data_IF_248287600900
#
_entry.id   IF_248287600900
#
_cell.length_a   1.000
_cell.length_b   1.000
_cell.length_c   1.000
_cell.angle_alpha   90.00
_cell.angle_beta   90.00
_cell.angle_gamma   90.00
#
_symmetry.space_group_name_H-M   'P 1'
#
loop_
_entity.id
_entity.type
_entity.pdbx_description
1 polymer ?
#
# COMPACT_ATOMS: atom_id res chain seq x y z
N UNK A 1 -8.22 27.25 3.79
CA UNK A 1 -7.11 27.84 3.47
C UNK A 1 -6.31 26.92 2.20
N UNK A 2 -6.44 27.37 0.73
CA UNK A 2 -5.56 26.49 -0.30
C UNK A 2 -4.24 26.95 -0.20
N UNK A 3 -3.58 25.70 -0.35
CA UNK A 3 -2.38 25.59 -0.17
C UNK A 3 -2.09 25.05 -1.73
N UNK A 4 -1.17 25.24 -2.65
CA UNK A 4 -0.49 25.56 -3.92
C UNK A 4 -0.05 24.55 -4.74
N UNK A 5 -0.25 24.04 -5.52
CA UNK A 5 0.57 22.71 -6.20
C UNK A 5 2.16 23.52 -6.45
N UNK A 6 3.02 22.86 -6.40
CA UNK A 6 4.46 22.41 -7.04
C UNK A 6 4.96 21.03 -7.02
N UNK A 7 4.81 20.85 -8.32
CA UNK A 7 5.86 19.99 -8.54
C UNK A 7 7.27 20.09 -8.27
N UNK A 8 8.73 19.09 -8.16
CA UNK A 8 9.78 18.71 -8.81
C UNK A 8 10.16 17.83 -7.89
N UNK A 9 10.16 16.29 -8.16
CA UNK A 9 11.26 15.57 -8.13
C UNK A 9 12.41 15.33 -6.83
N UNK A 10 12.03 14.96 -5.85
CA UNK A 10 13.20 14.60 -4.94
C UNK A 10 13.31 13.10 -5.13
N UNK A 11 14.42 12.99 -5.81
CA UNK A 11 14.97 11.62 -5.98
C UNK A 11 14.97 11.30 -4.15
N UNK A 12 14.39 10.62 -3.75
CA UNK A 12 13.82 10.00 -2.37
C UNK A 12 14.94 8.74 -2.33
N UNK A 13 16.16 8.87 -1.55
CA UNK A 13 16.75 7.93 -1.54
C UNK A 13 16.29 6.58 -0.65
N UNK A 14 15.25 5.85 -1.32
CA UNK A 14 14.42 5.35 -1.02
C UNK A 14 15.48 3.62 -0.58
N UNK A 15 16.40 3.88 -0.91
CA UNK A 15 17.08 2.45 -0.07
C UNK A 15 17.52 2.08 1.23
N UNK A 16 17.13 2.96 2.28
CA UNK A 16 17.01 2.99 3.85
C UNK A 16 15.52 2.18 3.91
N UNK A 17 14.49 2.75 3.15
CA UNK A 17 12.87 1.96 3.17
C UNK A 17 13.03 1.05 2.70
N UNK A 18 13.55 0.71 1.53
CA UNK A 18 13.34 -0.81 1.03
C UNK A 18 14.71 -1.56 1.81
N UNK A 19 15.45 -1.03 2.36
CA UNK A 19 16.29 -1.97 3.29
C UNK A 19 15.46 -2.54 4.48
N UNK A 20 15.07 -1.63 5.25
CA UNK A 20 13.68 -1.72 5.78
C UNK A 20 12.73 -2.74 6.11
N UNK A 21 12.08 -2.47 5.09
CA UNK A 21 11.04 -3.90 4.82
C UNK A 21 11.54 -5.06 3.76
N UNK A 22 12.96 -4.89 3.27
CA UNK A 22 13.35 -5.98 3.13
C UNK A 22 13.62 -7.46 4.52
N UNK A 23 13.86 -6.59 5.58
CA UNK A 23 14.22 -7.22 6.65
C UNK A 23 13.37 -7.86 7.78
N UNK A 24 11.95 -6.57 7.14
CA UNK A 24 10.50 -6.84 7.61
C UNK A 24 10.12 -8.68 7.06
N UNK A 25 10.58 -8.27 5.83
CA UNK A 25 10.04 -9.76 4.43
C UNK A 25 10.72 -10.87 4.91
N UNK A 26 11.72 -10.47 5.39
CA UNK A 26 12.80 -12.10 5.48
C UNK A 26 12.84 -12.39 7.06
N UNK A 27 12.68 -11.63 8.20
CA UNK A 27 12.33 -11.83 9.56
C UNK A 27 11.46 -12.44 10.17
N UNK A 28 10.47 -12.24 9.47
CA UNK A 28 8.84 -12.22 10.81
C UNK A 28 7.85 -13.30 9.36
N UNK A 29 7.45 -14.00 10.15
CA UNK A 29 6.01 -14.83 9.20
C UNK A 29 5.52 -13.73 8.70
N UNK A 30 4.81 -14.16 7.84
CA UNK A 30 4.02 -13.34 6.06
C UNK A 30 3.40 -12.53 7.36
N UNK A 31 2.08 -12.80 8.06
CA UNK A 31 1.46 -11.89 8.32
C UNK A 31 1.47 -10.80 9.41
N UNK A 32 2.71 -10.89 9.79
CA UNK A 32 3.54 -9.72 10.87
C UNK A 32 4.07 -9.01 9.81
N UNK A 33 4.80 -9.93 8.82
CA UNK A 33 5.51 -8.82 7.86
C UNK A 33 5.12 -8.24 7.31
N UNK A 34 3.50 -7.94 6.78
CA UNK A 34 2.81 -7.61 5.99
C UNK A 34 2.46 -6.13 7.04
N UNK A 35 1.84 -6.48 8.18
CA UNK A 35 1.42 -5.61 8.98
C UNK A 35 2.64 -4.88 9.20
N UNK A 36 3.98 -4.62 9.50
CA UNK A 36 5.05 -4.31 9.63
C UNK A 36 5.13 -2.82 8.44
N UNK A 37 5.20 -4.14 7.35
CA UNK A 37 5.22 -3.04 6.38
C UNK A 37 4.36 -2.29 6.07
N UNK A 38 3.12 -2.47 5.98
CA UNK A 38 2.37 -0.96 6.09
C UNK A 38 2.12 0.29 6.86
N UNK A 39 2.53 -0.35 7.93
CA UNK A 39 2.96 0.96 9.26
C UNK A 39 4.39 1.73 8.75
N UNK A 40 5.43 0.58 8.37
CA UNK A 40 6.31 1.52 8.10
C UNK A 40 6.13 1.96 6.25
N UNK A 41 5.29 2.07 5.22
CA UNK A 41 5.15 2.52 4.57
C UNK A 41 4.03 3.92 5.01
N UNK A 42 3.29 4.02 5.91
CA UNK A 42 2.71 5.08 6.28
C UNK A 42 3.26 5.61 7.31
N UNK A 43 4.28 5.53 8.10
CA UNK A 43 5.26 6.39 9.09
C UNK A 43 6.36 6.95 7.57
N UNK A 44 6.54 6.57 6.66
CA UNK A 44 7.22 6.92 5.65
C UNK A 44 6.84 8.56 4.65
N UNK A 45 5.64 8.58 5.22
CA UNK A 45 5.38 10.19 4.08
C UNK A 45 3.84 10.21 4.77
N UNK A 46 3.86 11.46 4.95
CA UNK A 46 2.29 12.66 5.43
C UNK A 46 1.60 12.63 5.09
N UNK A 47 1.82 12.24 3.32
CA UNK A 47 1.23 11.93 2.08
C UNK A 47 0.40 11.36 1.75
N UNK A 48 0.07 9.87 2.79
CA UNK A 48 -0.79 9.04 2.53
C UNK A 48 -2.05 8.58 3.65
N UNK A 49 -3.10 8.97 3.61
CA UNK A 49 -3.76 9.09 4.58
C UNK A 49 -3.78 7.68 5.26
N UNK A 50 -3.97 6.53 4.12
CA UNK A 50 -4.27 5.04 4.19
C UNK A 50 -2.79 4.34 3.56
N UNK A 51 -2.65 2.74 3.91
CA UNK A 51 -1.69 2.39 3.16
C UNK A 51 -2.02 0.47 3.12
N UNK A 52 -1.82 -0.55 2.45
CA UNK A 52 -2.88 -1.60 2.50
C UNK A 52 -2.18 -2.61 1.91
N UNK A 53 -1.95 -3.85 2.21
CA UNK A 53 -2.02 -4.70 1.28
C UNK A 53 -3.05 -5.94 0.62
N UNK A 54 -3.59 -6.32 -0.16
CA UNK A 54 -4.59 -7.40 -0.35
C UNK A 54 -4.05 -8.28 -1.34
N UNK A 55 -4.49 -9.37 -0.55
CA UNK A 55 -4.02 -10.88 -1.15
C UNK A 55 -5.00 -11.22 -2.28
N UNK A 56 -4.59 -12.07 -3.23
CA UNK A 56 -5.37 -12.48 -4.35
C UNK A 56 -5.98 -14.06 -3.61
N UNK A 57 -7.02 -13.83 -3.66
CA UNK A 57 -7.70 -15.27 -3.01
C UNK A 57 -8.51 -15.71 -3.98
N UNK A 58 -8.40 -16.88 -4.72
CA UNK A 58 -9.26 -17.53 -5.97
C UNK A 58 -9.61 -15.66 -7.07
N UNK A 59 -10.49 -15.39 -6.96
CA UNK A 59 -10.96 -14.26 -7.60
C UNK A 59 -11.36 -13.43 -6.96
N UNK A 60 -10.96 -13.16 -5.82
CA UNK A 60 -10.95 -12.21 -5.02
C UNK A 60 -9.46 -11.46 -4.53
N UNK A 61 -10.13 -10.14 -4.34
CA UNK A 61 -8.49 -9.31 -3.66
C UNK A 61 -9.35 -9.28 -1.79
N UNK A 62 -8.14 -9.98 -1.20
CA UNK A 62 -8.61 -9.92 0.19
C UNK A 62 -7.88 -9.09 1.28
N UNK A 63 -8.24 -7.74 2.25
CA UNK A 63 -7.43 -6.99 3.09
C UNK A 63 -6.86 -8.25 3.79
N UNK A 64 -4.96 -8.12 4.14
CA UNK A 64 -4.58 -8.77 4.81
C UNK A 64 -4.03 -7.91 5.48
N UNK A 65 -3.21 -6.53 5.52
CA UNK A 65 -2.92 -5.94 6.50
C UNK A 65 -2.63 -4.69 6.17
N UNK A 66 -3.13 -3.44 7.20
CA UNK A 66 -3.61 -1.79 6.52
C UNK A 66 -2.87 -1.27 8.26
N UNK A 67 -2.79 0.35 7.42
CA UNK A 67 -1.89 1.47 8.32
C UNK A 67 -3.08 2.29 8.11
N UNK A 68 -3.69 3.32 8.98
CA UNK A 68 -5.07 4.40 8.48
C UNK A 68 -5.54 4.84 9.83
N UNK A 69 -5.90 5.70 9.93
CA UNK A 69 -6.97 6.16 11.03
C UNK A 69 -8.00 5.23 11.38
N UNK A 70 -8.43 5.05 10.01
CA UNK A 70 -10.02 3.77 9.81
C UNK A 70 -9.41 3.04 9.12
N UNK A 71 -10.68 2.06 9.34
CA UNK A 71 -10.65 0.49 8.66
C UNK A 71 -11.19 1.29 7.45
N UNK A 72 -11.24 0.42 6.17
CA UNK A 72 -11.51 0.50 5.06
C UNK A 72 -12.80 -0.52 5.08
N UNK A 73 -13.97 0.12 4.08
CA UNK A 73 -15.25 -0.87 3.87
C UNK A 73 -14.60 -1.42 2.52
N UNK A 74 -13.21 -1.14 2.06
CA UNK A 74 -13.27 -2.35 0.85
C UNK A 74 -12.50 -3.67 1.91
N UNK A 75 -12.90 -4.57 2.81
CA UNK A 75 -12.25 -6.07 3.21
C UNK A 75 -12.41 -6.82 1.95
N UNK A 76 -12.66 -7.08 1.45
CA UNK A 76 -13.10 -8.07 0.33
C UNK A 76 -13.51 -7.14 -1.29
N UNK A 77 -12.50 -7.24 -2.27
CA UNK A 77 -12.95 -6.76 -3.43
C UNK A 77 -12.89 -8.03 -4.79
N UNK A 78 -13.54 -7.86 -5.58
CA UNK A 78 -13.87 -8.90 -6.91
C UNK A 78 -13.02 -8.61 -7.76
N UNK A 79 -12.13 -9.42 -8.17
CA UNK A 79 -11.14 -9.12 -9.23
C UNK A 79 -11.54 -7.78 -10.60
N UNK A 80 -10.93 -7.05 -10.87
CA UNK A 80 -11.63 -5.90 -11.83
C UNK A 80 -12.50 -5.12 -11.57
N UNK A 81 -12.81 -4.82 -10.28
CA UNK A 81 -13.88 -4.08 -9.12
C UNK A 81 -12.97 -2.79 -9.23
N UNK A 82 -13.37 -1.72 -9.31
CA UNK A 82 -12.57 -0.51 -8.74
C UNK A 82 -11.66 -0.57 -9.46
N UNK A 83 -10.97 0.54 -8.83
CA UNK A 83 -9.63 0.86 -8.71
C UNK A 83 -8.27 -0.56 -8.63
N UNK A 84 -8.32 -0.99 -7.30
CA UNK A 84 -7.85 -1.88 -7.07
C UNK A 84 -7.97 -3.17 -7.62
N UNK A 85 -9.17 -3.77 -7.86
CA UNK A 85 -9.53 -4.99 -8.70
C UNK A 85 -8.81 -4.69 -9.99
N UNK A 86 -8.75 -3.61 -10.57
CA UNK A 86 -8.85 -3.31 -12.09
C UNK A 86 -7.31 -3.42 -12.19
N UNK A 87 -6.58 -2.26 -11.41
CA UNK A 87 -4.96 -2.97 -11.26
C UNK A 87 -4.23 -4.77 -10.73
N UNK A 88 -5.55 -4.76 -10.09
CA UNK A 88 -4.56 -6.61 -9.59
C UNK A 88 -5.47 -7.67 -11.27
N UNK A 89 -6.39 -6.99 -11.80
CA UNK A 89 -6.78 -7.40 -12.88
C UNK A 89 -5.94 -7.64 -14.25
N UNK A 90 -5.03 -6.20 -14.27
CA UNK A 90 -4.66 -5.59 -15.24
C UNK A 90 -2.55 -6.16 -15.51
N UNK A 91 -2.73 -6.77 -13.74
CA UNK A 91 -1.17 -6.15 -13.50
C UNK A 91 -0.05 -5.34 -13.79
N UNK A 92 -0.79 -4.33 -13.34
CA UNK A 92 0.15 -3.11 -14.20
C UNK A 92 -0.84 -2.03 -12.74
N UNK A 93 0.48 -0.91 -12.48
CA UNK A 93 0.34 0.02 -11.69
C UNK A 93 -0.57 1.22 -12.01
N UNK A 94 -2.00 1.57 -11.56
CA UNK A 94 -2.75 2.91 -11.51
C UNK A 94 -2.54 3.53 -10.74
N UNK A 95 -2.55 4.58 -11.67
CA UNK A 95 -2.03 6.06 -9.99
C UNK A 95 -3.86 6.75 -11.00
N UNK A 96 -4.56 7.47 -10.25
CA UNK A 96 -5.30 8.36 -9.98
C UNK A 96 -5.07 9.98 -9.80
N UNK A 97 -5.04 10.99 -10.26
CA UNK A 97 -4.09 12.00 -9.94
C UNK A 97 -5.31 12.53 -9.23
#
# INVERSE_FOLDING_TARGET
MPKSATQATQSADYSSLLATLNRALSAEPLAKALAMSVRILRESSDHFDWVGIYLVRENDLVLAAYAGDEETEHVMIPMGQGICGSAAKEGATIIVP
#
